data_IF_772556719079
#
_entry.id   IF_772556719079
#
_cell.length_a   1.000
_cell.length_b   1.000
_cell.length_c   1.000
_cell.angle_alpha   90.00
_cell.angle_beta   90.00
_cell.angle_gamma   90.00
#
_symmetry.space_group_name_H-M   'P 1'
#
loop_
_entity.id
_entity.type
_entity.pdbx_description
1 polymer ?
#
# COMPACT_ATOMS: atom_id res chain seq x y z
N UNK A 1 -3.18 19.29 22.38
CA UNK A 1 -4.63 19.44 21.84
C UNK A 1 -3.90 20.29 20.63
N UNK A 2 -4.77 20.37 19.37
CA UNK A 2 -4.68 21.16 18.30
C UNK A 2 -4.99 22.47 18.40
N UNK A 3 -5.58 22.72 19.64
CA UNK A 3 -6.01 24.07 20.05
C UNK A 3 -7.44 24.84 19.91
N UNK A 4 -8.20 25.46 20.58
CA UNK A 4 -9.42 25.69 20.11
C UNK A 4 -10.17 25.87 18.86
N UNK A 5 -9.37 26.41 17.54
CA UNK A 5 -9.81 26.97 16.78
C UNK A 5 -9.52 25.66 15.80
N UNK A 6 -9.22 24.42 16.31
CA UNK A 6 -9.89 23.32 15.45
C UNK A 6 -9.99 22.26 16.84
N UNK A 7 -10.79 22.44 17.37
CA UNK A 7 -12.12 21.90 18.07
C UNK A 7 -11.34 21.13 19.68
N UNK A 8 -10.14 21.65 19.34
CA UNK A 8 -8.96 20.60 20.46
C UNK A 8 -8.94 19.50 20.03
N UNK A 9 -8.80 18.75 18.85
CA UNK A 9 -8.05 17.68 18.49
C UNK A 9 -7.23 16.92 18.94
N UNK A 10 -7.86 16.20 19.31
CA UNK A 10 -6.43 14.91 20.28
C UNK A 10 -5.03 14.77 19.74
N UNK A 11 -4.18 14.49 19.96
CA UNK A 11 -3.02 13.89 19.39
C UNK A 11 -2.88 12.26 19.99
N UNK A 12 -3.87 11.47 18.78
CA UNK A 12 -3.16 10.09 19.12
C UNK A 12 -2.08 9.31 19.27
N UNK A 13 -1.68 8.18 20.15
CA UNK A 13 -0.88 7.35 20.02
C UNK A 13 -0.87 6.78 18.64
N UNK A 14 0.55 6.45 17.86
CA UNK A 14 1.14 6.02 16.91
C UNK A 14 1.23 4.29 17.26
N UNK A 15 -0.07 3.77 16.91
CA UNK A 15 -0.09 2.23 16.75
C UNK A 15 0.71 2.04 15.63
N UNK A 16 1.19 0.59 15.39
CA UNK A 16 1.52 -0.22 14.46
C UNK A 16 0.53 -0.03 12.99
N UNK A 17 -0.49 -0.73 13.55
CA UNK A 17 -2.04 0.04 12.78
C UNK A 17 -2.38 1.00 11.74
N UNK A 18 -1.87 2.00 12.53
CA UNK A 18 -2.78 3.27 12.35
C UNK A 18 -1.28 3.63 11.66
N UNK A 19 -0.06 3.15 12.12
CA UNK A 19 1.10 4.17 11.11
C UNK A 19 0.91 2.99 9.60
N UNK A 20 0.54 2.17 9.33
CA UNK A 20 0.55 1.18 8.42
C UNK A 20 -1.06 1.85 7.36
N UNK A 21 -2.39 2.12 7.76
CA UNK A 21 -2.75 3.35 7.10
C UNK A 21 -3.01 4.67 6.80
N UNK A 22 -2.13 5.19 7.87
CA UNK A 22 -0.96 6.30 7.36
C UNK A 22 -0.63 6.29 6.27
N UNK A 23 0.26 5.35 5.94
CA UNK A 23 1.34 5.02 5.64
C UNK A 23 0.86 4.94 3.48
N UNK A 24 -0.65 4.05 3.99
CA UNK A 24 -1.61 3.62 2.52
C UNK A 24 -1.89 5.24 2.41
N UNK A 25 -2.07 5.93 2.95
CA UNK A 25 -3.44 7.14 2.73
C UNK A 25 -1.93 7.95 1.92
N UNK A 26 -0.37 7.87 2.14
CA UNK A 26 0.17 8.66 1.79
C UNK A 26 0.84 8.52 0.22
N UNK A 27 0.45 6.64 0.41
CA UNK A 27 1.10 6.16 -0.75
C UNK A 27 -0.48 6.20 -1.72
N UNK A 28 -1.46 6.78 -1.53
CA UNK A 28 -2.76 6.65 -2.32
C UNK A 28 -2.21 6.62 -4.10
N UNK A 29 -1.60 7.48 -4.26
CA UNK A 29 -1.27 7.77 -6.15
C UNK A 29 -0.69 6.27 -6.70
N UNK A 30 -0.41 5.31 -5.57
CA UNK A 30 0.50 4.29 -6.33
C UNK A 30 -0.94 3.09 -6.25
N UNK A 31 -1.88 3.31 -5.75
CA UNK A 31 -2.83 2.38 -5.00
C UNK A 31 -3.39 1.43 -6.43
N UNK A 32 -4.29 2.87 -7.47
CA UNK A 32 -5.05 2.82 -8.24
C UNK A 32 -4.35 3.44 -9.62
N UNK A 33 -3.99 2.53 -10.60
CA UNK A 33 -3.27 3.06 -11.99
C UNK A 33 -4.00 4.23 -13.00
N UNK A 34 -5.58 3.98 -12.38
CA UNK A 34 -6.22 4.88 -12.97
C UNK A 34 -6.88 6.45 -11.78
N UNK A 35 -5.93 6.39 -11.12
CA UNK A 35 -6.78 7.27 -9.96
C UNK A 35 -5.30 8.33 -9.64
N UNK A 36 -5.28 9.27 -10.51
CA UNK A 36 -4.78 10.16 -9.98
C UNK A 36 -4.66 11.30 -9.00
N UNK A 37 -3.81 11.45 -7.87
CA UNK A 37 -3.85 12.90 -6.79
C UNK A 37 -3.04 13.31 -6.90
N UNK A 38 -3.82 15.02 -6.49
CA UNK A 38 -2.31 16.29 -5.92
C UNK A 38 -1.53 15.54 -5.29
N UNK A 39 -0.16 15.54 -5.84
CA UNK A 39 0.90 15.15 -5.40
C UNK A 39 1.16 16.02 -3.81
N UNK A 40 1.40 15.03 -2.84
CA UNK A 40 1.79 15.37 -1.55
C UNK A 40 3.20 15.43 -1.00
N UNK A 41 3.83 16.92 -0.95
CA UNK A 41 5.33 17.06 -0.43
C UNK A 41 5.05 17.09 0.95
N UNK A 42 4.27 16.59 1.82
CA UNK A 42 4.58 16.69 3.03
C UNK A 42 5.43 15.85 3.26
N UNK A 43 6.84 16.25 4.37
CA UNK A 43 7.28 15.99 5.23
C UNK A 43 7.09 14.92 6.23
N UNK A 44 6.08 14.06 6.26
CA UNK A 44 6.17 13.36 7.67
C UNK A 44 5.00 12.57 7.44
N UNK A 45 3.97 12.15 8.88
CA UNK A 45 2.56 11.70 8.95
C UNK A 45 2.60 12.66 10.11
N UNK A 46 0.76 13.14 9.84
CA UNK A 46 0.25 14.18 10.51
C UNK A 46 0.56 14.25 11.79
N UNK A 47 0.73 15.72 12.89
CA UNK A 47 0.55 15.21 14.10
C UNK A 47 -0.54 14.76 15.05
N UNK A 48 -1.76 15.75 14.45
CA UNK A 48 -2.92 15.99 14.69
C UNK A 48 -3.58 15.00 13.86
N UNK A 49 -4.59 13.65 14.35
CA UNK A 49 -5.36 13.46 13.56
C UNK A 49 -6.46 12.59 14.18
N UNK A 50 -7.76 11.99 13.56
CA UNK A 50 -9.03 11.13 13.69
C UNK A 50 -8.86 10.19 12.85
N UNK A 51 -9.32 8.94 13.45
CA UNK A 51 -9.66 8.09 12.80
C UNK A 51 -11.89 7.72 12.67
N UNK A 52 -12.32 8.15 11.94
CA UNK A 52 -13.96 7.88 11.71
C UNK A 52 -13.87 6.91 10.57
N UNK A 53 -15.24 6.22 10.85
CA UNK A 53 -16.16 5.55 9.86
C UNK A 53 -17.23 6.70 9.16
N UNK A 54 -17.62 6.70 7.90
CA UNK A 54 -18.45 7.08 7.16
C UNK A 54 -19.55 6.51 7.12
N UNK A 55 -20.90 7.58 7.98
CA UNK A 55 -22.36 7.21 8.37
C UNK A 55 -23.14 7.61 6.79
N UNK A 56 -23.53 6.40 6.04
CA UNK A 56 -23.80 6.40 4.89
C UNK A 56 -25.73 7.24 4.96
N UNK A 57 -25.44 7.89 3.97
CA UNK A 57 -26.64 8.87 4.03
C UNK A 57 -28.19 7.95 3.98
N UNK A 58 -29.51 8.54 4.41
CA UNK A 58 -30.74 7.79 4.01
C UNK A 58 -31.05 7.70 2.37
N UNK A 59 -30.36 8.22 1.37
CA UNK A 59 -31.13 8.32 0.50
C UNK A 59 -30.32 7.46 -0.71
N UNK A 60 -29.18 7.16 -0.63
CA UNK A 60 -28.57 5.80 -1.81
C UNK A 60 -28.70 4.66 -0.30
N UNK A 61 -29.01 3.62 -0.70
CA UNK A 61 -29.44 2.32 0.02
C UNK A 61 -28.51 1.79 -1.16
N UNK A 62 -28.60 1.51 -2.42
CA UNK A 62 -27.70 0.42 -3.15
C UNK A 62 -26.49 0.82 -4.10
N UNK A 63 -26.24 1.82 -3.85
CA UNK A 63 -24.43 2.43 -4.76
C UNK A 63 -23.41 2.47 -3.66
N UNK A 64 -23.29 3.58 -2.83
CA UNK A 64 -22.37 3.73 -2.01
C UNK A 64 -22.32 2.76 -0.52
N UNK A 65 -23.69 1.96 -0.12
CA UNK A 65 -23.30 1.70 0.86
C UNK A 65 -22.60 0.02 0.97
N UNK A 66 -21.80 0.18 1.78
CA UNK A 66 -20.93 -1.18 2.02
C UNK A 66 -21.27 -2.46 2.89
N UNK A 67 -21.75 -3.46 2.33
CA UNK A 67 -22.43 -4.15 3.14
C UNK A 67 -22.33 -5.01 4.11
N UNK A 68 -22.58 -5.67 5.49
CA UNK A 68 -22.33 -5.22 6.87
C UNK A 68 -20.91 -6.36 6.82
N UNK A 69 -20.75 -7.19 5.42
CA UNK A 69 -19.72 -8.46 5.39
C UNK A 69 -18.56 -7.99 4.78
N UNK A 70 -18.65 -6.86 4.16
CA UNK A 70 -17.25 -6.08 3.49
C UNK A 70 -17.20 -4.65 4.04
N UNK A 71 -17.71 -4.66 5.22
CA UNK A 71 -17.17 -3.36 6.24
C UNK A 71 -15.60 -4.10 6.88
N UNK A 72 -14.69 -3.56 6.85
CA UNK A 72 -13.27 -3.79 7.45
C UNK A 72 -13.17 -2.71 9.03
N UNK A 73 -12.38 -3.15 9.52
CA UNK A 73 -11.55 -2.18 10.65
C UNK A 73 -10.81 -1.34 10.09
N UNK A 74 -9.84 -1.88 9.49
CA UNK A 74 -8.54 -0.72 9.19
C UNK A 74 -8.84 -0.74 7.14
N UNK A 75 -7.98 0.36 7.00
CA UNK A 75 -7.90 0.45 5.64
C UNK A 75 -7.33 0.01 4.79
N UNK A 76 -5.79 -0.87 5.41
CA UNK A 76 -5.17 -1.96 5.17
C UNK A 76 -6.25 -3.07 4.94
N UNK A 77 -6.93 -3.65 5.42
CA UNK A 77 -7.96 -4.93 5.81
C UNK A 77 -9.04 -4.61 4.56
N UNK A 78 -9.65 -3.33 4.40
CA UNK A 78 -10.29 -3.32 2.92
C UNK A 78 -9.73 -3.40 1.51
N UNK A 79 -8.43 -2.71 1.64
CA UNK A 79 -7.02 -2.99 0.16
C UNK A 79 -7.17 -4.77 0.06
N UNK A 80 -6.88 -5.57 1.29
CA UNK A 80 -6.46 -6.54 1.15
C UNK A 80 -8.21 -7.44 1.15
N UNK A 81 -8.73 -6.91 1.05
CA UNK A 81 -10.17 -7.21 0.63
C UNK A 81 -10.57 -7.61 -0.68
N UNK A 82 -9.81 -6.61 -1.42
CA UNK A 82 -9.92 -6.25 -2.72
C UNK A 82 -9.18 -7.04 -4.28
N UNK A 83 -9.81 -8.19 -4.98
CA UNK A 83 -9.32 -9.14 -5.27
C UNK A 83 -8.83 -8.40 -7.10
N UNK A 84 -8.99 -7.08 -7.25
CA UNK A 84 -8.63 -6.83 -8.59
C UNK A 84 -7.41 -5.98 -8.22
N UNK A 85 -7.33 -4.99 -6.65
CA UNK A 85 -6.20 -4.62 -6.61
C UNK A 85 -4.70 -5.58 -6.29
N UNK A 86 -5.29 -6.68 -5.23
CA UNK A 86 -4.12 -7.84 -5.22
C UNK A 86 -3.48 -8.08 -6.54
N UNK A 87 -4.40 -8.53 -7.61
CA UNK A 87 -3.82 -8.99 -8.84
C UNK A 87 -3.16 -8.20 -9.07
N UNK A 88 -3.48 -6.91 -9.25
CA UNK A 88 -2.42 -5.49 -10.08
C UNK A 88 -1.39 -5.68 -9.13
N UNK A 89 -1.35 -5.92 -7.91
CA UNK A 89 -0.16 -5.60 -6.95
C UNK A 89 0.78 -6.56 -7.29
N UNK A 90 0.32 -7.89 -7.62
CA UNK A 90 1.02 -9.01 -7.68
C UNK A 90 1.90 -8.70 -8.97
N UNK A 91 1.63 -8.86 -10.48
CA UNK A 91 1.49 -7.99 -11.06
C UNK A 91 3.09 -7.42 -11.15
N UNK A 92 2.64 -5.92 -10.53
CA UNK A 92 3.45 -4.77 -10.84
C UNK A 92 4.91 -5.31 -10.01
N UNK A 93 4.47 -6.09 -8.53
CA UNK A 93 5.66 -6.71 -8.12
C UNK A 93 6.67 -6.95 -8.37
N UNK A 94 5.95 -8.24 -9.41
CA UNK A 94 6.74 -9.15 -9.80
C UNK A 94 7.75 -8.36 -11.17
N UNK A 95 6.80 -7.37 -11.60
CA UNK A 95 7.54 -6.59 -12.73
C UNK A 95 8.41 -5.86 -12.12
N UNK A 96 8.50 -5.63 -11.07
CA UNK A 96 9.49 -4.38 -10.74
C UNK A 96 10.62 -5.17 -10.03
N UNK A 97 10.70 -6.62 -9.07
CA UNK A 97 11.49 -7.64 -8.82
C UNK A 97 12.64 -7.87 -10.19
N UNK A 98 11.56 -8.29 -11.21
CA UNK A 98 12.20 -8.76 -12.12
C UNK A 98 13.58 -7.72 -12.68
N UNK A 99 12.85 -6.20 -13.28
CA UNK A 99 13.63 -5.40 -13.34
C UNK A 99 14.95 -4.60 -12.83
N UNK A 100 14.72 -4.91 -11.20
CA UNK A 100 15.49 -5.07 -10.39
C UNK A 100 16.67 -6.32 -9.99
N UNK A 101 16.07 -7.26 -10.67
CA UNK A 101 16.98 -8.65 -10.26
C UNK A 101 17.91 -8.29 -11.86
N UNK A 102 17.51 -7.78 -12.49
CA UNK A 102 18.62 -8.12 -14.02
C UNK A 102 19.44 -7.01 -13.52
N UNK A 103 20.46 -7.72 -13.90
CA UNK A 103 22.06 -7.77 -14.00
C UNK A 103 22.55 -8.08 -12.31
N UNK A 104 21.72 -8.31 -11.36
CA UNK A 104 22.00 -8.49 -10.17
C UNK A 104 22.92 -9.91 -9.86
N UNK A 105 23.19 -10.32 -8.85
CA UNK A 105 24.22 -11.46 -8.11
C UNK A 105 23.58 -12.87 -8.87
N UNK A 106 22.42 -12.62 -9.22
CA UNK A 106 21.77 -14.11 -9.67
C UNK A 106 22.75 -14.09 -11.48
N UNK A 107 22.38 -13.03 -12.26
CA UNK A 107 22.74 -13.23 -13.50
C UNK A 107 24.67 -13.51 -13.74
N UNK A 108 25.26 -12.49 -12.66
CA UNK A 108 26.53 -13.16 -12.62
C UNK A 108 26.52 -14.32 -12.35
N UNK A 109 26.07 -15.34 -11.27
CA UNK A 109 26.38 -16.29 -10.82
C UNK A 109 25.83 -17.36 -12.41
N UNK A 110 25.12 -17.03 -12.80
CA UNK A 110 24.43 -17.95 -14.26
C UNK A 110 25.84 -17.46 -15.21
N UNK A 111 26.48 -16.59 -15.17
CA UNK A 111 27.65 -16.43 -16.57
C UNK A 111 28.96 -17.02 -15.77
N UNK A 112 29.16 -17.27 -14.34
CA UNK A 112 30.25 -17.74 -14.11
C UNK A 112 29.73 -19.35 -14.19
N UNK A 113 29.04 -19.84 -13.94
CA UNK A 113 28.32 -21.41 -14.28
C UNK A 113 28.60 -21.31 -16.01
N UNK A 114 28.29 -20.81 -16.61
CA UNK A 114 28.02 -21.10 -17.93
C UNK A 114 30.04 -21.13 -18.29
N UNK A 115 30.53 -19.78 -17.82
CA UNK A 115 32.28 -20.17 -18.15
C UNK A 115 32.83 -21.00 -17.61
N UNK A 116 32.20 -22.16 -16.76
CA UNK A 116 33.15 -23.02 -15.84
C UNK A 116 33.30 -24.01 -16.87
N UNK A 117 34.64 -24.48 -16.79
CA UNK A 117 34.94 -25.92 -17.73
C UNK A 117 34.14 -27.44 -17.96
N UNK A 118 34.16 -27.38 -19.13
CA UNK A 118 33.09 -28.80 -18.97
C UNK A 118 33.31 -30.00 -17.79
N UNK A 119 34.79 -30.02 -17.41
CA UNK A 119 35.98 -30.78 -16.75
C UNK A 119 34.50 -30.33 -15.01
N UNK A 120 34.39 -29.21 -14.72
CA UNK A 120 33.88 -28.89 -13.93
C UNK A 120 32.56 -29.38 -13.51
N UNK A 121 31.72 -29.47 -14.21
CA UNK A 121 30.34 -29.58 -14.92
C UNK A 121 29.68 -30.80 -14.31
N UNK A 122 30.42 -31.82 -14.91
CA UNK A 122 30.24 -33.25 -14.26
C UNK A 122 30.63 -33.87 -13.50
N UNK A 123 30.28 -33.32 -12.19
CA UNK A 123 30.37 -33.35 -10.75
C UNK A 123 29.45 -32.97 -10.10
#
# INVERSE_FOLDING_TARGET
TAGPGWFDMKKPEITPEIKRDLQIIKSRNVLDPKRFYKKDDSKGLPKYFEVGTIKEGPTDFYSSRIPRKERKQTIADELMADEQSKSYFKRKFSEIQEVKQSGGKKYFKQLKTKRKPKWEKSF
#
